data_IF_997257015096
#
_entry.id   IF_997257015096
#
_cell.length_a   1.000
_cell.length_b   1.000
_cell.length_c   1.000
_cell.angle_alpha   90.00
_cell.angle_beta   90.00
_cell.angle_gamma   90.00
#
_symmetry.space_group_name_H-M   'P 1'
#
loop_
_entity.id
_entity.type
_entity.pdbx_description
1 polymer ?
#
# COMPACT_ATOMS: atom_id res chain seq x y z
N UNK A 1 -14.44 3.14 13.51
CA UNK A 1 -13.80 3.22 14.86
C UNK A 1 -15.19 3.14 15.75
N UNK A 2 -15.22 1.62 16.59
CA UNK A 2 -16.08 1.38 17.61
C UNK A 2 -15.89 1.21 18.85
N UNK A 3 -14.97 0.50 18.96
CA UNK A 3 -14.24 0.07 20.57
C UNK A 3 -12.97 0.23 20.62
N UNK A 4 -12.20 1.33 20.42
CA UNK A 4 -10.98 1.62 20.51
C UNK A 4 -10.64 1.20 22.20
N UNK A 5 -11.24 0.72 23.02
CA UNK A 5 -10.44 0.52 23.94
C UNK A 5 -10.53 -1.12 23.96
N UNK A 6 -10.76 -1.66 23.15
CA UNK A 6 -10.29 -3.19 22.86
C UNK A 6 -8.96 -3.63 21.84
N UNK A 7 -8.23 -1.89 21.24
CA UNK A 7 -7.16 -2.50 20.90
C UNK A 7 -6.38 -2.05 21.66
N UNK A 8 -5.72 -3.27 22.12
CA UNK A 8 -4.32 -3.27 22.82
C UNK A 8 -2.83 -2.84 22.25
N UNK A 9 -2.74 -2.59 20.62
CA UNK A 9 -1.95 -1.82 19.80
C UNK A 9 -2.20 -1.38 18.59
N UNK A 10 -1.48 -1.19 17.96
CA UNK A 10 -1.85 -0.24 16.14
C UNK A 10 -0.05 -0.64 15.41
N UNK A 11 -0.40 -1.41 14.68
CA UNK A 11 1.18 -1.05 13.75
C UNK A 11 0.15 -0.74 12.58
N UNK A 12 0.87 0.36 11.75
CA UNK A 12 0.88 0.52 10.35
C UNK A 12 2.20 0.10 9.99
N UNK A 13 2.62 -0.28 8.43
CA UNK A 13 3.42 -0.54 7.68
C UNK A 13 3.06 -0.42 6.35
N UNK A 14 4.02 -0.67 5.01
CA UNK A 14 3.49 -0.12 3.37
C UNK A 14 1.82 0.88 3.40
N UNK A 15 2.10 2.01 3.89
CA UNK A 15 1.06 2.51 4.10
C UNK A 15 0.79 3.82 3.32
N UNK A 16 -0.39 4.23 2.96
CA UNK A 16 -0.24 5.81 2.86
C UNK A 16 -1.73 6.25 3.41
N UNK A 17 -1.50 7.10 4.24
CA UNK A 17 -2.59 7.30 4.70
C UNK A 17 -3.98 9.02 4.23
N UNK A 18 -3.14 9.41 3.09
CA UNK A 18 -3.91 10.58 2.16
C UNK A 18 -4.98 9.41 1.32
N UNK A 19 -5.95 10.18 0.98
CA UNK A 19 -6.70 9.61 -0.33
C UNK A 19 -6.72 9.69 -1.54
N UNK A 20 -6.71 9.04 -2.23
CA UNK A 20 -5.87 8.74 -3.57
C UNK A 20 -6.22 9.90 -4.79
N UNK A 21 -5.38 10.07 -5.44
CA UNK A 21 -5.35 11.34 -6.47
C UNK A 21 -6.06 11.42 -7.89
N UNK A 22 -6.54 11.88 -8.43
CA UNK A 22 -7.06 11.85 -9.77
C UNK A 22 -6.11 10.85 -10.86
N UNK A 23 -5.02 11.15 -10.60
CA UNK A 23 -4.17 9.82 -11.57
C UNK A 23 -4.05 8.34 -11.27
N UNK A 24 -4.43 8.28 -9.81
CA UNK A 24 -4.79 6.74 -9.35
C UNK A 24 -6.07 6.57 -9.48
N UNK A 25 -7.25 7.19 -9.21
CA UNK A 25 -8.34 6.70 -10.27
C UNK A 25 -8.15 6.20 -11.08
N UNK A 26 -7.74 7.60 -12.17
CA UNK A 26 -7.33 6.75 -13.65
C UNK A 26 -6.72 5.68 -13.86
N UNK A 27 -5.36 5.88 -13.48
CA UNK A 27 -4.68 4.54 -13.54
C UNK A 27 -5.27 3.10 -12.54
N UNK A 28 -6.40 2.96 -11.94
CA UNK A 28 -6.88 1.88 -11.50
C UNK A 28 -7.56 1.67 -12.45
N UNK A 29 -8.74 2.58 -12.91
CA UNK A 29 -9.67 2.15 -13.96
C UNK A 29 -9.40 1.55 -14.91
N UNK A 30 -8.00 2.32 -16.03
CA UNK A 30 -7.66 1.52 -16.64
C UNK A 30 -6.68 0.21 -16.88
N UNK A 31 -6.27 -0.37 -15.64
CA UNK A 31 -5.52 -1.41 -15.20
C UNK A 31 -7.41 -2.14 -14.87
N UNK A 32 -8.43 -2.08 -14.29
CA UNK A 32 -9.45 -2.87 -14.33
C UNK A 32 -10.00 -2.97 -15.62
N UNK A 33 -10.00 -2.05 -16.61
CA UNK A 33 -10.42 -2.41 -17.46
C UNK A 33 -9.68 -3.77 -18.19
N UNK A 34 -8.18 -3.74 -18.19
CA UNK A 34 -7.15 -4.29 -19.26
C UNK A 34 -7.65 -5.76 -18.39
N UNK A 35 -7.47 -6.06 -16.87
CA UNK A 35 -8.33 -7.02 -16.31
C UNK A 35 -9.09 -8.13 -17.12
N UNK A 36 -10.33 -7.26 -17.28
CA UNK A 36 -11.75 -7.30 -17.76
C UNK A 36 -11.68 -7.54 -18.99
N UNK A 37 -10.55 -7.07 -19.74
CA UNK A 37 -10.23 -7.60 -21.37
C UNK A 37 -9.40 -8.94 -21.01
N UNK A 38 -9.30 -9.64 -19.97
CA UNK A 38 -8.58 -10.88 -20.01
C UNK A 38 -7.02 -10.83 -19.86
N UNK A 39 -6.46 -9.43 -19.82
CA UNK A 39 -4.90 -9.03 -20.11
C UNK A 39 -4.29 -8.79 -18.90
N UNK A 40 -4.55 -9.64 -17.37
CA UNK A 40 -4.20 -9.55 -16.02
C UNK A 40 -2.48 -9.57 -16.25
N UNK A 41 -2.10 -10.68 -17.13
CA UNK A 41 -0.05 -10.99 -17.27
C UNK A 41 -0.11 -9.23 -17.54
N UNK A 42 -0.67 -8.60 -18.52
CA UNK A 42 0.31 -7.17 -19.02
C UNK A 42 0.09 -6.33 -17.49
N UNK A 43 -1.14 -6.48 -16.76
CA UNK A 43 -1.26 -5.55 -15.71
C UNK A 43 0.04 -5.73 -14.65
N UNK A 44 0.23 -7.23 -14.72
CA UNK A 44 1.65 -7.91 -13.46
C UNK A 44 2.75 -7.12 -14.39
N UNK A 45 2.98 -7.15 -15.43
CA UNK A 45 4.01 -6.99 -15.86
C UNK A 45 4.17 -5.21 -15.81
N UNK A 46 3.19 -4.38 -16.06
CA UNK A 46 3.32 -2.90 -15.60
C UNK A 46 3.38 -2.74 -14.32
N UNK A 47 2.72 -3.19 -12.89
CA UNK A 47 2.25 -3.01 -11.77
C UNK A 47 4.71 -3.71 -11.27
N UNK A 48 5.09 -4.80 -12.30
CA UNK A 48 6.17 -5.43 -11.30
C UNK A 48 7.64 -4.42 -10.77
N UNK A 49 7.66 -3.48 -11.45
CA UNK A 49 8.79 -1.94 -11.72
C UNK A 49 8.61 -1.50 -10.30
N UNK A 50 7.34 -1.43 -9.85
CA UNK A 50 6.84 -0.70 -9.00
C UNK A 50 6.97 -1.15 -7.53
N UNK A 51 7.04 -2.68 -7.36
CA UNK A 51 7.31 -3.50 -6.10
C UNK A 51 8.79 -3.42 -5.61
N UNK A 52 9.78 -2.91 -6.34
CA UNK A 52 10.65 -2.96 -6.15
C UNK A 52 11.77 -1.98 -6.14
N UNK A 53 12.54 -1.61 -5.12
CA UNK A 53 13.42 -0.37 -5.33
C UNK A 53 14.07 -0.08 -6.29
N UNK A 54 14.46 0.84 -6.60
CA UNK A 54 15.22 1.47 -8.42
C UNK A 54 14.37 1.18 -9.20
N UNK A 55 12.60 0.41 -9.28
CA UNK A 55 12.18 0.26 -10.33
C UNK A 55 12.97 -1.33 -10.59
N UNK A 56 14.10 -2.15 -10.40
CA UNK A 56 14.49 -3.42 -10.68
C UNK A 56 14.16 -3.88 -9.97
N UNK A 57 13.90 -5.16 -10.34
CA UNK A 57 13.29 -6.67 -9.79
C UNK A 57 14.68 -7.61 -10.30
N UNK A 58 15.03 -8.26 -9.13
CA UNK A 58 16.10 -9.57 -9.76
C UNK A 58 15.42 -10.33 -9.97
N UNK A 59 15.89 -11.19 -11.20
CA UNK A 59 15.01 -12.26 -12.02
C UNK A 59 14.11 -13.06 -11.23
N UNK A 60 15.13 -13.30 -9.78
CA UNK A 60 14.10 -14.33 -8.95
C UNK A 60 12.65 -13.47 -8.38
N UNK A 61 13.02 -12.09 -7.70
CA UNK A 61 11.96 -11.09 -7.55
C UNK A 61 11.42 -10.93 -8.28
N UNK A 62 11.15 -11.32 -9.61
CA UNK A 62 10.14 -10.63 -10.47
C UNK A 62 9.80 -11.86 -11.07
N UNK A 63 10.03 -13.24 -10.82
CA UNK A 63 9.18 -14.15 -10.77
C UNK A 63 8.42 -14.99 -9.36
N UNK A 64 8.93 -14.34 -8.54
CA UNK A 64 8.26 -14.40 -7.12
C UNK A 64 7.07 -13.16 -6.69
N UNK A 65 7.11 -12.32 -7.75
CA UNK A 65 6.22 -11.14 -7.73
C UNK A 65 5.12 -11.75 -8.72
N UNK A 66 5.20 -12.64 -9.86
CA UNK A 66 4.42 -13.20 -10.89
C UNK A 66 3.58 -14.42 -10.41
N UNK A 67 4.23 -15.08 -9.69
CA UNK A 67 3.48 -16.21 -8.73
C UNK A 67 3.15 -15.70 -7.87
N UNK A 68 2.62 -15.02 -6.89
CA UNK A 68 2.49 -14.31 -6.20
C UNK A 68 0.87 -13.71 -7.00
N UNK A 69 0.75 -12.55 -7.90
CA UNK A 69 -0.19 -12.08 -8.60
C UNK A 69 -0.78 -13.10 -9.48
N UNK A 70 -0.42 -13.89 -9.76
CA UNK A 70 -1.30 -14.87 -10.57
C UNK A 70 -1.53 -16.25 -9.60
N UNK A 71 -1.08 -16.11 -8.29
CA UNK A 71 -2.07 -17.24 -7.57
C UNK A 71 -3.31 -16.00 -6.49
N UNK A 72 -2.94 -14.79 -6.39
CA UNK A 72 -4.51 -13.48 -5.98
C UNK A 72 -5.39 -13.67 -7.14
N UNK A 73 -4.87 -13.75 -8.60
CA UNK A 73 -5.88 -13.69 -9.73
C UNK A 73 -6.56 -12.87 -9.94
N UNK A 74 -7.18 -12.50 -10.99
CA UNK A 74 -7.82 -11.09 -11.77
C UNK A 74 -8.54 -10.70 -10.95
N UNK A 75 -9.68 -11.55 -10.41
CA UNK A 75 -11.00 -11.37 -9.74
C UNK A 75 -10.66 -10.40 -8.31
N UNK A 76 -9.80 -11.18 -7.57
CA UNK A 76 -8.95 -10.68 -6.63
C UNK A 76 -8.36 -9.42 -6.91
N UNK A 77 -7.46 -8.80 -7.98
CA UNK A 77 -6.67 -7.64 -8.54
C UNK A 77 -8.06 -6.73 -8.47
N UNK A 78 -9.45 -6.95 -9.14
CA UNK A 78 -10.10 -5.94 -9.52
C UNK A 78 -10.66 -5.63 -8.04
N UNK A 79 -11.00 -6.19 -7.40
CA UNK A 79 -11.62 -6.39 -6.03
C UNK A 79 -11.04 -5.32 -5.42
N UNK A 80 -9.59 -5.40 -5.44
CA UNK A 80 -8.53 -4.56 -4.45
C UNK A 80 -8.37 -3.34 -5.74
N UNK A 81 -8.19 -3.00 -6.58
CA UNK A 81 -8.69 -1.76 -7.24
C UNK A 81 -9.89 -0.66 -6.79
N UNK A 82 -11.01 -1.87 -6.97
CA UNK A 82 -12.18 -1.38 -6.09
C UNK A 82 -12.14 -0.57 -4.54
N UNK A 83 -11.47 -1.36 -4.25
CA UNK A 83 -11.59 -1.36 -2.44
C UNK A 83 -10.24 0.06 -2.74
N UNK A 84 -9.29 0.48 -3.35
CA UNK A 84 -8.24 1.40 -2.92
C UNK A 84 -9.04 2.67 -3.43
N UNK A 85 -10.21 2.39 -4.51
CA UNK A 85 -10.96 3.36 -5.14
C UNK A 85 -12.13 4.53 -3.78
N UNK A 86 -12.55 3.00 -2.86
CA UNK A 86 -13.11 4.21 -1.60
C UNK A 86 -12.38 4.74 -0.52
N UNK A 87 -11.07 4.53 -0.70
CA UNK A 87 -10.06 5.52 0.09
C UNK A 87 -10.21 6.50 0.84
N UNK A 88 -10.52 6.69 1.71
CA UNK A 88 -11.01 8.35 2.20
C UNK A 88 -9.46 9.34 2.82
N UNK A 89 -9.15 9.98 3.13
CA UNK A 89 -7.89 10.84 4.06
C UNK A 89 -8.20 10.00 5.49
N UNK A 90 -6.80 9.66 6.34
CA UNK A 90 -7.22 9.03 7.13
C UNK A 90 -6.50 10.14 8.37
N UNK A 91 -5.72 11.05 8.46
CA UNK A 91 -5.18 12.32 8.88
C UNK A 91 -5.74 12.78 10.08
N UNK A 92 -7.55 13.33 9.63
CA UNK A 92 -8.13 13.61 11.15
C UNK A 92 -8.16 12.22 11.78
N UNK A 93 -8.35 11.01 11.23
CA UNK A 93 -8.36 9.81 12.40
C UNK A 93 -7.39 9.70 12.90
N UNK A 94 -6.21 9.70 12.05
CA UNK A 94 -4.96 9.02 13.06
C UNK A 94 -4.85 10.03 14.58
N UNK A 95 -4.79 11.16 14.52
CA UNK A 95 -4.84 12.12 15.36
C UNK A 95 -5.81 11.78 16.83
N UNK A 96 -6.68 10.93 16.48
CA UNK A 96 -7.63 10.25 17.47
C UNK A 96 -6.94 8.97 17.84
N UNK A 97 -5.72 8.36 17.61
CA UNK A 97 -5.87 7.09 17.84
C UNK A 97 -4.56 7.32 19.93
N UNK A 98 -4.92 6.17 20.30
CA UNK A 98 -4.65 6.46 22.02
C UNK A 98 -3.84 4.80 22.16
N UNK A 99 -3.74 4.00 21.18
CA UNK A 99 -3.12 3.11 21.59
C UNK A 99 -1.78 3.02 21.80
N UNK A 100 -0.29 2.41 22.00
CA UNK A 100 0.51 2.43 21.20
C UNK A 100 1.05 2.12 20.07
N UNK A 101 1.55 2.62 19.30
CA UNK A 101 1.29 2.49 17.93
C UNK A 101 3.10 2.49 17.42
N UNK A 102 3.11 1.32 16.47
CA UNK A 102 4.36 1.81 15.94
C UNK A 102 4.54 1.40 14.16
N UNK A 103 5.21 2.09 13.25
CA UNK A 103 5.03 2.61 12.33
C UNK A 103 6.33 1.91 11.68
N UNK A 104 6.11 1.22 10.88
CA UNK A 104 7.41 0.37 9.90
C UNK A 104 7.37 0.89 8.45
N UNK A 105 8.63 1.21 7.90
CA UNK A 105 8.47 1.29 6.60
C UNK A 105 9.85 0.94 5.82
N UNK A 106 9.91 0.18 4.74
CA UNK A 106 11.33 0.28 4.57
C UNK A 106 11.76 1.52 4.17
N UNK A 107 12.88 1.33 4.07
CA UNK A 107 13.91 2.40 3.79
C UNK A 107 14.06 3.03 2.26
N UNK A 108 13.96 1.81 1.18
CA UNK A 108 14.17 1.94 -0.01
C UNK A 108 13.10 2.03 -0.43
N UNK A 109 11.53 1.58 0.33
CA UNK A 109 9.96 1.51 -0.52
C UNK A 109 9.99 2.75 -1.25
N UNK A 110 9.73 2.41 -2.64
CA UNK A 110 9.02 3.95 -3.73
C UNK A 110 7.73 4.03 -3.63
N UNK A 111 7.01 2.67 -3.80
CA UNK A 111 5.32 2.77 -3.25
C UNK A 111 4.79 3.47 -2.27
N UNK A 112 4.94 3.15 -0.96
CA UNK A 112 4.72 3.90 0.05
C UNK A 112 6.34 4.28 0.93
N UNK A 113 6.95 5.96 0.22
CA UNK A 113 8.20 6.25 0.91
C UNK A 113 7.82 6.22 2.39
N UNK A 114 8.96 6.22 2.78
CA UNK A 114 9.73 6.82 4.33
C UNK A 114 8.65 8.02 5.01
N UNK A 115 8.48 9.02 3.81
CA UNK A 115 7.72 10.53 4.06
C UNK A 115 6.18 9.93 4.19
N UNK A 116 5.24 9.16 3.64
CA UNK A 116 4.11 8.82 4.07
C UNK A 116 3.89 7.93 5.55
N UNK A 117 4.70 7.39 5.93
CA UNK A 117 4.73 6.65 6.87
C UNK A 117 5.64 7.92 8.08
N UNK A 118 6.33 9.09 7.79
CA UNK A 118 6.40 9.97 8.75
C UNK A 118 5.32 10.82 9.17
N UNK A 119 4.83 11.18 7.94
CA UNK A 119 3.24 11.72 7.80
C UNK A 119 2.04 10.94 8.89
N UNK A 120 2.12 9.96 8.77
CA UNK A 120 1.30 8.79 9.71
C UNK A 120 1.98 8.61 11.52
N UNK A 121 3.30 8.84 11.62
CA UNK A 121 3.88 8.67 12.74
C UNK A 121 3.42 10.43 13.47
N UNK A 122 4.01 11.20 12.56
CA UNK A 122 3.77 12.66 13.22
C UNK A 122 2.47 12.80 13.34
N UNK A 123 1.42 12.45 12.91
CA UNK A 123 0.20 12.40 13.15
C UNK A 123 -0.95 11.81 14.35
N UNK A 124 -0.23 10.50 14.71
CA UNK A 124 -0.78 9.41 16.08
C UNK A 124 0.34 9.96 17.49
N UNK A 125 -0.14 10.44 17.80
CA UNK A 125 0.26 10.54 19.39
C UNK A 125 1.16 9.43 20.49
N UNK A 126 2.36 9.62 20.67
CA UNK A 126 3.49 8.73 20.84
C UNK A 126 3.89 7.54 20.14
N UNK A 127 3.28 7.35 18.60
CA UNK A 127 4.07 6.96 17.30
C UNK A 127 5.20 6.32 17.54
N UNK A 128 5.85 5.59 17.40
CA UNK A 128 7.04 4.87 16.93
C UNK A 128 7.30 4.74 15.36
N UNK A 129 8.08 5.46 15.14
CA UNK A 129 8.87 5.15 13.59
C UNK A 129 9.28 4.38 13.01
N UNK A 130 9.94 3.22 12.88
CA UNK A 130 11.27 2.58 12.40
C UNK A 130 11.59 2.32 10.96
N UNK A 131 12.85 2.35 10.49
CA UNK A 131 12.89 2.26 9.14
C UNK A 131 13.43 1.23 8.77
N UNK A 132 13.32 0.61 8.10
CA UNK A 132 13.73 -1.01 7.88
C UNK A 132 15.61 -0.66 6.66
N UNK A 133 16.69 -0.67 6.77
CA UNK A 133 17.92 -0.23 5.86
C UNK A 133 17.46 -0.65 4.56
N UNK A 134 17.69 -1.99 4.88
CA UNK A 134 17.79 -2.98 3.62
C UNK A 134 16.35 -3.15 2.73
N UNK A 135 15.28 -2.52 3.08
CA UNK A 135 14.10 -3.11 2.85
C UNK A 135 13.25 -2.18 1.92
#
# INVERSE_FOLDING_TARGET
RRAPERVAGLCVMAANSGAPRPEQYAAWREMDGLIADGRFADVVERTLPDMFPDRSATPEGARRYRDMAHAVGPAAARAQLAAQATRTDAAGALRTVRCPTVVLAGARDTLCPPTFHRVIADAVPGARLTLLPDA
#
